data_IF_903978782411
#
_entry.id   IF_903978782411
#
_cell.length_a   1.000
_cell.length_b   1.000
_cell.length_c   1.000
_cell.angle_alpha   90.00
_cell.angle_beta   90.00
_cell.angle_gamma   90.00
#
_symmetry.space_group_name_H-M   'P 1'
#
loop_
_entity.id
_entity.type
_entity.pdbx_description
1 polymer ?
#
# COMPACT_ATOMS: atom_id res chain seq x y z
N UNK A 1 -33.17 -15.11 -8.93
CA UNK A 1 -32.18 -15.76 -8.12
C UNK A 1 -31.05 -14.63 -7.47
N UNK A 2 -31.36 -13.87 -6.58
CA UNK A 2 -30.38 -13.05 -6.01
C UNK A 2 -29.00 -13.68 -5.86
N UNK A 3 -28.16 -13.81 -6.53
CA UNK A 3 -27.16 -14.76 -5.97
C UNK A 3 -26.27 -13.38 -5.27
N UNK A 4 -26.69 -13.14 -4.33
CA UNK A 4 -25.48 -12.75 -2.90
C UNK A 4 -24.25 -13.18 -3.06
N UNK A 5 -23.60 -13.14 -3.75
CA UNK A 5 -21.87 -13.12 -3.94
C UNK A 5 -21.87 -12.28 -2.57
N UNK A 6 -21.40 -13.03 -1.39
CA UNK A 6 -20.79 -11.92 -0.17
C UNK A 6 -19.02 -11.47 -0.32
N UNK A 7 -18.95 -10.60 -1.67
CA UNK A 7 -17.86 -9.87 -2.24
C UNK A 7 -17.11 -9.20 -0.69
N UNK A 8 -15.84 -10.14 -0.40
CA UNK A 8 -15.34 -9.41 0.74
C UNK A 8 -14.70 -8.19 0.88
N UNK A 9 -15.02 -7.47 0.18
CA UNK A 9 -14.90 -5.66 0.10
C UNK A 9 -16.32 -5.26 -0.53
N UNK A 10 -16.60 -3.94 0.63
CA UNK A 10 -17.19 -2.99 -0.21
C UNK A 10 -17.07 -2.45 -1.53
N UNK A 11 -17.81 -1.51 -2.31
CA UNK A 11 -17.19 -0.63 -3.41
C UNK A 11 -16.44 0.64 -2.33
N UNK A 12 -16.92 0.89 -1.17
CA UNK A 12 -16.49 2.06 -0.30
C UNK A 12 -15.01 1.64 -0.03
N UNK A 13 -14.95 0.14 0.68
CA UNK A 13 -13.48 -0.26 1.00
C UNK A 13 -12.51 0.10 -0.32
N UNK A 14 -12.80 -0.07 -1.93
CA UNK A 14 -11.77 -0.07 -2.53
C UNK A 14 -11.89 1.17 -3.22
N UNK A 15 -12.87 2.40 -2.60
CA UNK A 15 -12.69 3.98 -2.77
C UNK A 15 -11.51 4.33 -2.29
N UNK A 16 -11.61 3.99 -0.73
CA UNK A 16 -10.83 4.22 0.52
C UNK A 16 -9.65 3.78 -0.28
N UNK A 17 -9.01 2.66 -0.83
CA UNK A 17 -7.44 2.13 -0.91
C UNK A 17 -7.37 2.87 -2.32
N UNK A 18 -8.51 3.04 -3.56
CA UNK A 18 -7.76 4.32 -4.46
C UNK A 18 -7.58 5.36 -4.19
N UNK A 19 -8.31 5.75 -3.56
CA UNK A 19 -8.10 7.55 -2.53
C UNK A 19 -6.41 7.34 -1.91
N UNK A 20 -6.07 6.33 -1.12
CA UNK A 20 -4.72 5.92 -0.57
C UNK A 20 -3.98 5.99 -1.59
N UNK A 21 -3.86 5.51 -2.66
CA UNK A 21 -2.98 5.43 -3.38
C UNK A 21 -2.70 6.53 -4.36
N UNK A 22 -3.60 7.37 -4.55
CA UNK A 22 -3.47 8.20 -5.14
C UNK A 22 -2.64 9.42 -4.69
N UNK A 23 -3.14 8.95 -2.80
CA UNK A 23 -2.46 10.21 -2.14
C UNK A 23 -0.73 9.49 -1.88
N UNK A 24 -0.38 8.43 -1.78
CA UNK A 24 0.91 7.72 -2.10
C UNK A 24 1.45 8.27 -3.03
N UNK A 25 1.15 7.59 -4.72
CA UNK A 25 1.75 8.45 -5.79
C UNK A 25 1.88 10.02 -5.73
N UNK A 26 0.97 10.72 -5.26
CA UNK A 26 0.57 12.12 -5.16
C UNK A 26 2.71 12.60 -4.47
N UNK A 27 2.29 11.86 -2.98
CA UNK A 27 3.58 11.95 -2.29
C UNK A 27 4.61 12.00 -3.04
N UNK A 28 4.72 10.36 -3.65
CA UNK A 28 6.02 10.02 -4.72
C UNK A 28 6.23 10.43 -5.50
N UNK A 29 5.58 11.59 -6.46
CA UNK A 29 5.13 12.08 -7.31
C UNK A 29 6.97 12.61 -7.95
N UNK A 30 7.53 12.85 -6.90
CA UNK A 30 9.13 13.31 -6.51
C UNK A 30 9.72 12.67 -5.80
N UNK A 31 11.05 11.83 -5.75
CA UNK A 31 11.93 11.33 -4.84
C UNK A 31 12.34 12.45 -4.04
N UNK A 32 12.12 12.44 -2.70
CA UNK A 32 12.68 13.27 -1.41
C UNK A 32 14.50 13.37 -1.82
N UNK A 33 14.44 14.50 -1.76
CA UNK A 33 16.29 14.92 -1.72
C UNK A 33 17.05 14.36 -1.16
N UNK A 34 18.00 13.83 -1.23
CA UNK A 34 18.57 13.16 0.18
C UNK A 34 19.00 14.94 0.68
N UNK A 35 19.86 14.68 1.94
CA UNK A 35 19.87 15.05 3.37
C UNK A 35 21.27 15.14 3.85
N UNK A 36 22.06 14.49 3.12
CA UNK A 36 23.15 13.92 3.46
C UNK A 36 23.56 13.44 5.10
N UNK A 37 22.50 12.63 5.43
CA UNK A 37 22.39 12.40 7.12
C UNK A 37 22.28 11.04 6.86
N UNK A 38 22.92 10.07 7.35
CA UNK A 38 22.84 8.84 6.81
C UNK A 38 21.33 8.20 7.14
N UNK A 39 20.94 8.21 8.29
CA UNK A 39 19.71 7.54 9.41
C UNK A 39 18.82 8.43 8.86
N UNK A 40 18.83 9.66 8.36
CA UNK A 40 17.55 10.55 7.68
C UNK A 40 17.04 10.20 6.49
N UNK A 41 18.37 9.81 5.40
CA UNK A 41 18.27 9.28 4.16
C UNK A 41 17.86 7.71 4.17
N UNK A 42 18.31 7.11 5.08
CA UNK A 42 18.14 5.49 4.47
C UNK A 42 16.18 5.12 5.06
N UNK A 43 15.81 6.14 6.72
CA UNK A 43 14.43 6.06 6.33
C UNK A 43 13.56 6.85 5.64
N UNK A 44 14.06 7.86 5.13
CA UNK A 44 13.34 8.71 4.21
C UNK A 44 13.33 7.51 2.70
N UNK A 45 14.20 7.31 2.55
CA UNK A 45 14.44 6.05 1.55
C UNK A 45 13.39 4.68 1.01
N UNK A 46 13.57 4.31 2.72
CA UNK A 46 12.55 2.97 3.41
C UNK A 46 10.82 3.26 3.18
N UNK A 47 10.86 4.45 3.84
CA UNK A 47 9.06 4.52 3.13
C UNK A 47 8.90 4.99 1.89
N UNK A 48 9.71 6.00 1.47
CA UNK A 48 9.48 6.08 -0.30
C UNK A 48 9.64 5.04 -0.81
N UNK A 49 10.37 3.80 -0.68
CA UNK A 49 10.43 2.82 -1.93
C UNK A 49 9.07 1.65 -1.42
N UNK A 50 8.46 1.75 -0.04
CA UNK A 50 7.50 1.32 0.51
C UNK A 50 5.98 1.82 0.06
N UNK A 51 6.25 2.92 0.09
CA UNK A 51 4.86 3.10 -0.84
C UNK A 51 5.08 3.21 -2.09
N UNK A 52 5.58 3.39 -2.82
CA UNK A 52 5.42 2.76 -4.34
C UNK A 52 4.97 1.35 -4.40
N UNK A 53 5.93 0.53 -3.84
CA UNK A 53 5.86 -0.79 -3.73
C UNK A 53 4.21 -1.36 -3.40
N UNK A 54 3.53 -0.05 -1.97
CA UNK A 54 2.46 -0.14 -1.99
C UNK A 54 1.16 -0.03 -3.12
N UNK A 55 1.68 1.20 -3.78
CA UNK A 55 0.86 1.53 -5.22
C UNK A 55 0.85 0.45 -5.96
N UNK A 56 1.86 -0.34 -6.20
CA UNK A 56 2.14 -1.59 -7.32
C UNK A 56 0.69 -2.87 -6.53
N UNK A 57 1.19 -2.44 -5.53
CA UNK A 57 0.37 -3.61 -5.12
C UNK A 57 -1.03 -3.82 -4.88
N UNK A 58 -1.39 -2.19 -4.65
CA UNK A 58 -2.36 -2.01 -4.74
C UNK A 58 -3.80 -1.79 -5.66
N UNK A 59 -2.74 -1.89 -7.00
CA UNK A 59 -3.21 -1.65 -8.05
C UNK A 59 -4.16 -3.51 -8.64
N UNK A 60 -2.48 -3.91 -8.26
CA UNK A 60 -2.95 -5.57 -8.95
C UNK A 60 -3.84 -6.15 -7.60
N UNK A 61 -4.05 -5.91 -6.10
CA UNK A 61 -5.33 -6.21 -5.81
C UNK A 61 -6.93 -5.80 -6.28
N UNK A 62 -6.94 -4.61 -6.60
CA UNK A 62 -7.94 -3.99 -6.99
C UNK A 62 -8.48 -4.98 -9.02
N UNK A 63 -7.44 -4.99 -9.32
CA UNK A 63 -7.61 -6.14 -10.67
C UNK A 63 -8.32 -7.46 -10.00
N UNK A 64 -7.51 -8.12 -9.04
CA UNK A 64 -8.09 -9.24 -8.68
C UNK A 64 -9.54 -8.94 -8.26
N UNK A 65 -10.06 -8.14 -7.40
CA UNK A 65 -11.37 -7.77 -6.98
C UNK A 65 -12.34 -7.33 -8.49
N UNK A 66 -12.19 -7.11 -8.90
CA UNK A 66 -12.73 -6.48 -10.49
C UNK A 66 -12.77 -7.72 -11.22
N UNK A 67 -12.14 -8.40 -11.22
CA UNK A 67 -12.00 -10.01 -11.46
C UNK A 67 -12.73 -10.86 -10.67
N UNK A 68 -12.86 -10.77 -9.32
CA UNK A 68 -14.00 -11.87 -8.51
C UNK A 68 -15.28 -11.44 -8.82
N UNK A 69 -15.71 -10.07 -8.89
CA UNK A 69 -17.04 -9.55 -9.09
C UNK A 69 -17.43 -9.51 -10.48
N UNK A 70 -16.88 -9.57 -11.24
CA UNK A 70 -17.06 -9.42 -12.78
C UNK A 70 -17.61 -8.21 -13.46
N UNK A 71 -16.54 -7.59 -12.71
CA UNK A 71 -16.54 -5.85 -13.42
C UNK A 71 -15.42 -5.12 -13.63
N UNK A 72 -15.34 -3.91 -14.34
CA UNK A 72 -14.22 -3.55 -14.92
C UNK A 72 -14.40 -2.45 -14.12
N UNK A 73 -13.06 -1.81 -14.43
CA UNK A 73 -12.97 -0.35 -13.45
C UNK A 73 -13.83 0.74 -13.97
N UNK A 74 -14.57 0.27 -15.25
CA UNK A 74 -15.10 1.85 -15.41
C UNK A 74 -17.07 1.25 -15.15
N UNK A 75 -17.17 -0.07 -14.38
CA UNK A 75 -18.15 -0.37 -13.57
C UNK A 75 -18.93 -0.88 -14.57
N UNK A 76 -18.56 -1.53 -15.65
CA UNK A 76 -19.17 -2.15 -16.68
C UNK A 76 -19.06 -3.79 -16.36
N UNK A 77 -20.86 -4.62 -16.20
CA UNK A 77 -20.07 -5.78 -15.98
C UNK A 77 -19.83 -6.50 -17.23
N UNK A 78 -18.80 -7.27 -17.03
CA UNK A 78 -17.92 -8.26 -17.83
C UNK A 78 -18.05 -9.55 -17.69
N UNK A 79 -19.06 -10.82 -17.98
CA UNK A 79 -19.32 -12.09 -17.83
C UNK A 79 -17.70 -12.76 -18.58
N UNK A 80 -17.72 -12.86 -19.65
CA UNK A 80 -15.94 -13.17 -19.70
C UNK A 80 -14.77 -13.76 -18.85
N UNK A 81 -14.82 -12.23 -17.94
CA UNK A 81 -13.96 -12.58 -16.99
C UNK A 81 -13.36 -13.58 -16.34
N UNK A 82 -12.45 -14.04 -16.47
CA UNK A 82 -11.81 -15.15 -15.56
C UNK A 82 -11.87 -14.49 -14.28
N UNK A 83 -12.00 -15.48 -13.39
CA UNK A 83 -12.01 -14.94 -11.79
C UNK A 83 -10.68 -15.19 -11.45
N UNK A 84 -10.18 -14.93 -9.73
CA UNK A 84 -9.04 -14.81 -9.54
C UNK A 84 -8.73 -16.26 -9.19
N UNK A 85 -8.10 -16.89 -8.85
CA UNK A 85 -7.42 -18.84 -8.95
C UNK A 85 -7.48 -18.13 -7.11
N UNK A 86 -7.09 -19.23 -6.52
CA UNK A 86 -6.27 -19.20 -4.89
C UNK A 86 -5.02 -18.78 -4.94
N UNK A 87 -4.58 -19.41 -6.29
CA UNK A 87 -3.23 -19.34 -6.10
C UNK A 87 -3.01 -18.43 -6.36
N UNK A 88 -3.71 -17.28 -7.60
CA UNK A 88 -3.38 -15.99 -7.59
C UNK A 88 -3.43 -15.05 -6.16
N UNK A 89 -4.87 -15.29 -5.83
CA UNK A 89 -4.58 -14.91 -4.31
C UNK A 89 -3.64 -14.76 -2.88
N UNK A 90 -3.30 -16.18 -2.79
CA UNK A 90 -1.94 -16.52 -2.15
C UNK A 90 -0.84 -16.09 -2.58
N UNK A 91 -0.48 -15.65 -3.80
CA UNK A 91 0.18 -15.59 -4.31
C UNK A 91 1.00 -13.65 -3.86
N UNK A 92 -0.69 -13.05 -4.18
CA UNK A 92 -0.54 -11.54 -3.74
C UNK A 92 -0.49 -11.71 -2.16
N UNK A 93 -0.79 -12.14 -1.55
CA UNK A 93 -1.11 -12.44 0.09
C UNK A 93 0.24 -12.50 0.41
N UNK A 94 1.02 -13.33 -0.47
CA UNK A 94 2.75 -13.32 0.38
C UNK A 94 3.07 -12.26 0.27
N UNK A 95 2.86 -11.78 -1.14
CA UNK A 95 3.63 -10.23 -1.82
C UNK A 95 3.33 -9.04 -0.20
N UNK A 96 2.02 -8.86 -0.10
CA UNK A 96 1.49 -8.14 0.99
C UNK A 96 1.91 -7.94 2.17
N UNK A 97 2.07 -9.55 2.83
CA UNK A 97 2.97 -9.36 3.89
C UNK A 97 3.87 -9.43 4.12
N UNK A 98 4.82 -9.49 2.92
CA UNK A 98 6.44 -8.90 2.91
C UNK A 98 6.58 -7.88 2.65
N UNK A 99 5.77 -7.00 1.69
CA UNK A 99 5.57 -5.14 1.96
C UNK A 99 5.21 -4.97 3.39
N UNK A 100 4.27 -5.61 4.15
CA UNK A 100 4.03 -5.14 5.63
C UNK A 100 5.46 -4.95 6.72
N UNK A 101 6.20 -6.33 6.46
CA UNK A 101 7.97 -6.49 6.80
C UNK A 101 8.49 -5.05 6.48
N UNK A 102 8.16 -5.29 5.17
CA UNK A 102 9.63 -3.99 5.08
C UNK A 102 8.91 -2.35 5.42
N UNK A 103 7.59 -2.08 5.42
CA UNK A 103 7.10 -0.69 6.35
C UNK A 103 7.50 -0.87 7.64
N UNK A 104 7.10 -2.23 8.13
CA UNK A 104 8.00 -1.98 10.11
C UNK A 104 9.07 -1.38 9.96
N UNK A 105 9.89 -2.64 9.17
CA UNK A 105 10.93 -2.12 8.99
C UNK A 105 11.90 -0.90 8.83
N UNK A 106 11.59 0.23 7.85
CA UNK A 106 11.79 1.04 7.48
C UNK A 106 10.69 2.29 8.71
N UNK A 107 10.05 1.84 9.53
CA UNK A 107 9.13 2.28 10.31
C UNK A 107 10.89 2.54 11.79
N UNK A 108 11.31 1.57 12.00
CA UNK A 108 12.16 1.57 12.86
C UNK A 108 13.56 2.76 12.80
N UNK A 109 13.50 2.80 11.46
CA UNK A 109 14.31 4.42 11.41
C UNK A 109 14.23 5.35 11.59
N UNK A 110 12.94 5.77 12.05
CA UNK A 110 12.26 6.98 12.86
C UNK A 110 13.11 7.55 13.61
N UNK A 111 13.56 6.85 14.61
CA UNK A 111 14.02 7.21 15.83
C UNK A 111 15.59 7.58 15.84
N UNK A 112 16.05 7.11 14.87
CA UNK A 112 17.78 7.24 14.33
C UNK A 112 17.79 8.59 13.41
N UNK A 113 16.25 8.54 12.54
CA UNK A 113 16.45 9.69 11.82
C UNK A 113 16.28 10.83 12.81
N UNK A 114 15.32 11.37 13.44
CA UNK A 114 14.98 12.08 14.61
C UNK A 114 16.38 12.50 15.35
N UNK A 115 16.92 11.60 15.76
CA UNK A 115 18.02 12.16 17.00
C UNK A 115 19.42 12.59 15.84
N UNK A 116 19.69 12.28 14.49
CA UNK A 116 20.71 12.95 13.58
C UNK A 116 20.42 14.05 13.43
N UNK A 117 18.64 14.08 13.16
CA UNK A 117 18.18 15.72 13.08
C UNK A 117 18.30 16.93 13.88
N UNK A 118 18.07 16.10 15.42
CA UNK A 118 17.94 17.06 16.78
C UNK A 118 19.79 17.52 16.47
N UNK A 119 20.82 17.12 16.36
CA UNK A 119 22.09 17.23 16.24
C UNK A 119 22.71 18.11 15.32
N UNK A 120 22.11 18.10 14.15
CA UNK A 120 22.57 19.17 13.01
C UNK A 120 22.10 20.74 13.19
N UNK A 121 22.88 21.36 13.46
CA UNK A 121 23.00 23.08 13.50
C UNK A 121 23.26 23.69 12.09
N UNK A 122 23.29 22.81 10.77
CA UNK A 122 23.49 23.81 9.78
C UNK A 122 22.17 23.70 8.65
N UNK A 123 21.55 25.40 9.26
CA UNK A 123 20.98 25.85 8.37
C UNK A 123 20.57 24.86 7.09
N UNK A 124 20.64 25.06 6.12
CA UNK A 124 20.60 24.54 4.86
C UNK A 124 20.34 23.00 4.90
N UNK A 125 21.05 22.06 5.98
CA UNK A 125 21.22 20.95 6.27
C UNK A 125 19.78 20.98 6.40
N UNK A 126 19.22 21.91 8.07
CA UNK A 126 18.05 20.92 8.83
C UNK A 126 16.98 21.76 7.99
N UNK A 127 16.66 22.60 6.93
CA UNK A 127 15.31 22.65 5.79
C UNK A 127 15.58 21.13 5.03
N UNK A 128 16.78 21.00 4.59
CA UNK A 128 16.12 19.43 4.04
C UNK A 128 16.17 18.59 4.85
N UNK A 129 16.14 18.33 6.10
CA UNK A 129 16.39 17.63 7.13
C UNK A 129 14.39 17.52 7.06
N UNK A 130 14.14 18.68 7.58
CA UNK A 130 12.69 18.99 8.02
C UNK A 130 11.54 18.40 6.26
N UNK A 131 12.02 19.03 5.13
CA UNK A 131 11.45 18.78 4.45
C UNK A 131 11.79 17.03 4.19
N UNK A 132 12.38 16.36 4.30
CA UNK A 132 12.61 14.86 3.89
C UNK A 132 11.25 14.17 5.12
N UNK A 133 11.44 14.40 6.62
CA UNK A 133 10.80 13.92 7.37
C UNK A 133 9.55 14.21 7.57
N UNK A 134 8.67 15.38 6.62
CA UNK A 134 7.19 16.06 6.54
C UNK A 134 7.19 15.51 5.50
N UNK A 135 7.53 14.46 4.52
CA UNK A 135 7.73 13.38 3.77
C UNK A 135 7.10 12.36 4.24
N UNK A 136 7.76 11.59 5.13
CA UNK A 136 7.74 10.80 5.90
C UNK A 136 6.53 10.56 6.89
N UNK A 137 6.05 11.99 7.31
CA UNK A 137 4.92 12.30 8.34
C UNK A 137 3.80 12.14 7.37
N UNK A 138 3.78 12.23 6.16
CA UNK A 138 2.19 12.43 5.60
C UNK A 138 2.58 10.71 4.35
N UNK A 139 3.65 10.84 4.23
CA UNK A 139 3.59 9.16 3.84
C UNK A 139 3.21 8.07 4.99
N UNK A 140 4.24 7.76 5.84
CA UNK A 140 3.70 6.72 6.40
C UNK A 140 2.93 5.96 7.11
N UNK A 141 2.17 6.95 8.01
CA UNK A 141 0.45 6.62 8.29
C UNK A 141 -0.49 6.27 6.98
N UNK A 142 -0.32 6.88 5.88
CA UNK A 142 -1.07 6.52 5.02
C UNK A 142 -0.73 4.93 4.20
N UNK A 143 0.96 4.79 4.10
CA UNK A 143 1.41 3.45 4.18
C UNK A 143 0.90 2.31 5.16
N UNK A 144 0.53 2.60 6.16
CA UNK A 144 0.28 2.27 7.35
C UNK A 144 -0.87 1.34 7.02
N UNK A 145 -2.04 2.35 7.32
CA UNK A 145 -3.94 2.05 6.76
C UNK A 145 -3.90 1.46 5.57
N UNK A 146 -3.08 1.55 4.33
CA UNK A 146 -3.37 0.71 2.75
C UNK A 146 -2.75 -1.03 3.17
N UNK A 147 -1.89 -1.21 3.68
CA UNK A 147 -0.77 -1.91 3.98
C UNK A 147 -1.99 -3.03 4.90
N UNK A 148 -2.49 -2.81 6.05
CA UNK A 148 -3.27 -3.24 6.53
C UNK A 148 -4.91 -3.86 5.91
N UNK A 149 -5.62 -2.48 5.08
CA UNK A 149 -6.67 -2.77 4.53
C UNK A 149 -5.78 -4.18 3.49
N UNK A 150 -5.48 -3.62 2.42
CA UNK A 150 -5.07 -4.71 1.69
C UNK A 150 -4.67 -6.26 2.38
N UNK A 151 -4.34 -6.06 3.43
CA UNK A 151 -3.92 -7.37 3.94
C UNK A 151 -5.29 -8.10 4.62
N UNK A 152 -6.16 -7.47 4.79
CA UNK A 152 -7.90 -7.51 5.48
C UNK A 152 -8.45 -8.23 4.05
N UNK A 153 -8.45 -7.47 2.93
CA UNK A 153 -8.75 -7.50 1.35
C UNK A 153 -8.51 -8.77 1.59
N UNK A 154 -7.59 -8.92 0.91
CA UNK A 154 -6.54 -10.42 0.15
C UNK A 154 -7.14 -11.76 1.38
N UNK A 155 -7.18 -11.23 2.48
CA UNK A 155 -7.58 -12.86 3.64
C UNK A 155 -8.79 -13.15 2.72
N UNK A 156 -9.87 -12.19 2.81
CA UNK A 156 -11.25 -11.97 2.76
C UNK A 156 -11.41 -12.81 1.22
N UNK A 157 -11.23 -12.25 0.12
CA UNK A 157 -10.58 -12.41 -1.01
C UNK A 157 -10.81 -14.20 -0.92
N UNK A 158 -9.68 -14.35 -0.67
CA UNK A 158 -8.94 -16.06 -0.12
C UNK A 158 -9.80 -16.77 0.63
N UNK A 159 -10.66 -16.24 1.65
CA UNK A 159 -12.01 -17.03 2.09
C UNK A 159 -13.11 -17.48 1.39
N UNK A 160 -13.27 -16.51 0.45
CA UNK A 160 -14.54 -15.87 -0.13
C UNK A 160 -14.06 -17.32 -1.97
N UNK A 161 -13.04 -17.56 -1.88
CA UNK A 161 -12.59 -18.18 -3.02
C UNK A 161 -12.54 -19.84 -2.80
N UNK A 162 -11.95 -20.04 -1.65
CA UNK A 162 -11.97 -21.67 -0.97
C UNK A 162 -13.32 -21.98 -0.83
N UNK A 163 -13.98 -21.01 -0.16
CA UNK A 163 -15.46 -21.47 -0.41
C UNK A 163 -16.48 -21.94 -1.47
N UNK A 164 -16.50 -20.79 -2.12
CA UNK A 164 -16.45 -21.02 -3.95
C UNK A 164 -16.53 -22.15 -4.35
N UNK A 165 -15.65 -22.83 -4.15
CA UNK A 165 -14.66 -24.06 -4.55
C UNK A 165 -15.41 -25.36 -4.02
N UNK A 166 -16.63 -24.98 -2.84
CA UNK A 166 -17.28 -26.10 -2.01
C UNK A 166 -18.87 -26.45 -2.27
N UNK A 167 -18.83 -26.23 -4.18
CA UNK A 167 -20.10 -25.82 -4.75
C UNK A 167 -19.79 -27.09 -6.23
#
# INVERSE_FOLDING_TARGET
MSVSFCFGQSKEDIKASIDRCAKLEKLCSKQPKQTGIADVDSYVQGVYNAAISSAASSALLQDLYYRQIGETKDGVTDVTIKKPTVEELVALGTTLTAEGVSIAEAGKGAEAATKASSTNKNPMKVAKIASALAFTKDAYPVLLEESKAKVAAIKQMIETAKTAKNL
#
